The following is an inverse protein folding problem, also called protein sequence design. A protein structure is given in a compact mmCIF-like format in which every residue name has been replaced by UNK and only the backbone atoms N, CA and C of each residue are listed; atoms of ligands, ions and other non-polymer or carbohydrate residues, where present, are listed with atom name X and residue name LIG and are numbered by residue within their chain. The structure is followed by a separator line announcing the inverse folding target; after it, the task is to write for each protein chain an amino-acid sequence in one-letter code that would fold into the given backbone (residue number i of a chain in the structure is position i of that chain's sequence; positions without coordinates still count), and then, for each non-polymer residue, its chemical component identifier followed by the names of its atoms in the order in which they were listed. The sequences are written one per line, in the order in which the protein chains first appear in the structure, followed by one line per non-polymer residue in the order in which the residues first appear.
data_IF_966021127994
#
_entry.id   IF_966021127994
#
_cell.length_a   1.000
_cell.length_b   1.000
_cell.length_c   1.000
_cell.angle_alpha   90.00
_cell.angle_beta   90.00
_cell.angle_gamma   90.00
#
_symmetry.space_group_name_H-M   'P 1'
#
loop_
_entity.id
_entity.type
_entity.pdbx_description
1 polymer ?
#
# COMPACT_ATOMS: atom_id res chain seq x y z
N UNK A 1 9.19 7.27 -17.78
CA UNK A 1 9.62 8.80 -17.81
C UNK A 1 8.81 9.85 -16.53
N UNK A 2 8.92 9.74 -15.11
CA UNK A 2 8.78 10.23 -14.27
C UNK A 2 9.88 11.05 -13.62
N UNK A 3 11.19 10.74 -14.08
CA UNK A 3 12.52 11.29 -12.97
C UNK A 3 12.32 12.52 -13.61
N UNK A 4 11.99 12.98 -15.00
CA UNK A 4 12.50 14.39 -15.09
C UNK A 4 11.57 15.69 -15.02
N UNK A 5 10.29 15.72 -14.33
CA UNK A 5 9.40 16.51 -14.06
C UNK A 5 9.65 16.82 -12.47
N UNK A 6 10.31 17.71 -12.44
CA UNK A 6 10.34 18.91 -11.33
C UNK A 6 9.58 20.01 -11.21
N UNK A 7 8.66 20.30 -12.09
CA UNK A 7 7.93 21.97 -12.14
C UNK A 7 6.91 21.07 -12.50
N UNK A 8 5.60 21.15 -11.69
CA UNK A 8 4.13 20.80 -12.07
C UNK A 8 3.41 22.05 -12.21
N UNK A 9 2.50 21.86 -13.11
CA UNK A 9 1.36 22.67 -14.16
C UNK A 9 0.48 23.18 -12.70
N UNK A 10 0.31 22.62 -11.82
CA UNK A 10 -0.70 22.71 -10.93
C UNK A 10 -0.87 21.28 -9.96
N UNK A 11 -1.25 21.09 -8.59
CA UNK A 11 -1.50 20.44 -6.85
C UNK A 11 -1.35 19.42 -7.87
N UNK A 12 -2.58 19.41 -8.76
CA UNK A 12 -3.30 18.23 -9.10
C UNK A 12 -2.69 17.17 -9.70
N UNK A 13 -1.90 18.26 -11.13
CA UNK A 13 -1.19 17.45 -11.70
C UNK A 13 0.08 16.50 -10.64
N UNK A 14 0.62 16.66 -9.64
CA UNK A 14 1.07 16.29 -8.42
C UNK A 14 0.35 14.85 -8.22
N UNK A 15 -0.60 14.99 -7.42
CA UNK A 15 -1.55 14.04 -6.63
C UNK A 15 -1.61 12.88 -7.88
N UNK A 16 -1.97 13.04 -8.98
CA UNK A 16 -2.30 12.22 -10.21
C UNK A 16 -0.83 11.33 -10.32
N UNK A 17 0.56 12.00 -10.39
CA UNK A 17 1.27 11.34 -10.40
C UNK A 17 2.35 10.20 -9.59
N UNK A 18 1.39 10.68 -8.27
CA UNK A 18 1.75 9.74 -6.87
C UNK A 18 0.88 8.63 -6.75
N UNK A 19 -0.19 9.18 -7.19
CA UNK A 19 -1.59 8.02 -7.72
C UNK A 19 -1.01 6.90 -8.50
N UNK A 20 -0.68 7.39 -9.71
CA UNK A 20 -0.24 6.29 -10.34
C UNK A 20 0.91 5.95 -10.35
N UNK A 21 2.08 6.17 -9.82
CA UNK A 21 3.66 5.60 -9.09
C UNK A 21 3.20 4.96 -7.92
N UNK A 22 2.27 4.64 -7.25
CA UNK A 22 1.65 3.68 -6.01
C UNK A 22 0.68 2.41 -6.68
N UNK A 23 -0.27 3.02 -7.58
CA UNK A 23 -0.82 1.80 -8.58
C UNK A 23 0.58 1.05 -9.51
N UNK A 24 1.43 1.35 -9.98
CA UNK A 24 2.40 0.76 -10.65
C UNK A 24 2.96 0.06 -9.78
N UNK A 25 3.67 0.29 -8.21
CA UNK A 25 4.40 -0.17 -7.52
C UNK A 25 3.32 -1.02 -6.82
N UNK A 26 2.36 -0.89 -6.41
CA UNK A 26 0.78 -2.16 -5.94
C UNK A 26 1.18 -3.07 -6.93
N UNK A 27 0.95 -3.07 -8.41
CA UNK A 27 0.55 -3.97 -9.39
C UNK A 27 2.33 -5.40 -9.32
N UNK A 28 3.35 -4.90 -8.26
CA UNK A 28 4.34 -5.55 -8.23
C UNK A 28 4.21 -6.58 -6.99
N UNK A 29 3.20 -6.22 -5.97
CA UNK A 29 2.74 -6.63 -4.77
C UNK A 29 2.02 -7.49 -4.98
N UNK A 30 2.08 -8.56 -5.73
CA UNK A 30 1.54 -9.73 -6.23
C UNK A 30 1.48 -11.17 -4.80
N UNK A 31 2.80 -11.16 -4.51
CA UNK A 31 3.04 -11.67 -3.66
C UNK A 31 2.26 -12.21 -2.80
N UNK A 32 1.73 -13.12 -2.02
CA UNK A 32 0.77 -13.39 -0.93
C UNK A 32 1.94 -13.50 0.32
N UNK A 33 1.27 -13.26 1.67
CA UNK A 33 1.99 -12.82 2.42
C UNK A 33 2.39 -14.16 3.27
N UNK A 34 3.32 -14.62 3.19
CA UNK A 34 3.68 -15.80 3.71
C UNK A 34 3.45 -15.84 5.33
N UNK A 35 2.59 -17.23 5.91
CA UNK A 35 2.52 -17.38 7.28
C UNK A 35 1.04 -16.37 7.89
N UNK A 36 0.66 -15.30 6.77
CA UNK A 36 -0.12 -14.62 7.15
C UNK A 36 -1.65 -14.99 8.30
N UNK A 37 -1.73 -16.70 8.05
CA UNK A 37 -2.98 -16.93 8.90
C UNK A 37 -2.30 -17.29 10.19
N UNK A 38 -1.38 -17.57 10.91
CA UNK A 38 -0.58 -17.85 11.71
C UNK A 38 -0.57 -16.24 12.86
N UNK A 39 -0.34 -15.68 11.77
CA UNK A 39 0.02 -14.10 12.11
C UNK A 39 -1.23 -13.39 12.49
N UNK A 40 -1.95 -13.71 12.28
CA UNK A 40 -3.72 -13.14 12.14
C UNK A 40 -3.91 -13.71 13.77
N UNK A 41 -3.91 -15.32 13.88
CA UNK A 41 -4.10 -16.11 15.36
C UNK A 41 -3.45 -15.29 16.20
N UNK A 42 -1.87 -14.58 16.16
CA UNK A 42 -1.11 -14.31 16.91
C UNK A 42 -1.59 -12.99 17.09
N UNK A 43 -2.41 -11.61 16.35
CA UNK A 43 -2.72 -10.75 16.43
C UNK A 43 -4.13 -10.71 17.30
N UNK A 44 -5.11 -11.61 17.10
CA UNK A 44 -6.46 -11.92 17.79
C UNK A 44 -6.50 -12.19 19.39
N UNK A 45 -5.32 -12.88 19.62
CA UNK A 45 -4.79 -13.15 20.85
C UNK A 45 -4.42 -11.98 21.48
N UNK A 46 -3.02 -10.85 21.07
CA UNK A 46 -2.72 -9.80 21.49
C UNK A 46 -3.52 -8.65 21.17
N UNK A 47 -4.51 -8.36 21.17
CA UNK A 47 -5.60 -7.76 20.71
C UNK A 47 -6.98 -8.11 20.83
N UNK A 48 -7.39 -8.69 21.79
CA UNK A 48 -8.51 -8.98 22.40
C UNK A 48 -9.67 -8.16 22.12
N UNK A 49 -10.81 -8.14 21.21
CA UNK A 49 -11.95 -6.87 21.25
C UNK A 49 -11.74 -5.93 19.79
N UNK A 50 -10.55 -6.17 19.18
CA UNK A 50 -10.61 -5.59 18.23
C UNK A 50 -10.93 -6.06 16.41
N UNK A 51 -10.37 -7.71 17.06
CA UNK A 51 -11.20 -8.77 15.61
C UNK A 51 -12.45 -9.13 16.14
N UNK A 52 -13.09 -8.92 15.13
CA UNK A 52 -14.63 -10.02 15.25
C UNK A 52 -14.12 -10.90 14.12
N UNK A 53 -13.40 -12.25 15.43
CA UNK A 53 -13.31 -13.64 14.90
C UNK A 53 -14.89 -14.42 14.30
#
# INVERSE_FOLDING_TARGET
SIKNRKIFPNDNSVFKIIYLAIEQASRKWSMPIREWKPAMNRFALEYEGRFNL
#
